data_IF_736538653573
#
_entry.id   IF_736538653573
#
_cell.length_a   1.000
_cell.length_b   1.000
_cell.length_c   1.000
_cell.angle_alpha   90.00
_cell.angle_beta   90.00
_cell.angle_gamma   90.00
#
_symmetry.space_group_name_H-M   'P 1'
#
loop_
_entity.id
_entity.type
_entity.pdbx_description
1 polymer ?
#
# COMPACT_ATOMS: atom_id res chain seq x y z
N UNK A 1 44.21 -26.12 36.44
CA UNK A 1 43.47 -26.66 35.72
C UNK A 1 42.20 -26.92 36.68
N UNK A 2 41.21 -26.02 36.87
CA UNK A 2 39.70 -26.70 35.83
C UNK A 2 39.40 -25.94 34.63
N UNK A 3 39.01 -26.24 34.12
CA UNK A 3 37.97 -26.09 32.33
C UNK A 3 36.62 -25.83 33.06
N UNK A 4 36.41 -24.82 33.25
CA UNK A 4 34.85 -24.78 33.66
C UNK A 4 34.08 -23.34 33.09
N UNK A 5 34.91 -22.26 33.02
CA UNK A 5 33.91 -20.97 32.09
C UNK A 5 33.58 -20.93 30.84
N UNK A 6 33.96 -21.64 29.61
CA UNK A 6 33.74 -21.35 28.69
C UNK A 6 32.50 -21.70 28.02
N UNK A 7 31.68 -22.21 28.73
CA UNK A 7 30.31 -23.39 27.68
C UNK A 7 29.19 -22.03 28.24
N UNK A 8 29.49 -21.37 29.11
CA UNK A 8 28.38 -20.44 29.79
C UNK A 8 27.25 -19.20 29.29
N UNK A 9 28.73 -18.39 28.55
CA UNK A 9 28.97 -17.35 27.33
C UNK A 9 28.10 -17.91 25.87
N UNK A 10 28.55 -18.68 25.55
CA UNK A 10 28.11 -18.66 23.98
C UNK A 10 26.41 -19.52 24.01
N UNK A 11 25.81 -19.80 25.25
CA UNK A 11 24.50 -20.13 25.28
C UNK A 11 23.62 -19.22 25.51
N UNK A 12 24.21 -17.75 25.93
CA UNK A 12 23.54 -15.97 25.76
C UNK A 12 23.36 -15.44 24.57
N UNK A 13 24.71 -15.66 23.89
CA UNK A 13 24.56 -14.53 22.49
C UNK A 13 23.68 -15.34 21.18
N UNK A 14 23.83 -16.58 21.56
CA UNK A 14 22.75 -17.12 20.48
C UNK A 14 21.43 -17.08 21.01
N UNK A 15 20.56 -16.59 21.59
CA UNK A 15 19.43 -16.30 22.43
C UNK A 15 18.81 -14.64 22.00
N UNK A 16 20.33 -13.66 21.65
CA UNK A 16 19.79 -12.45 21.77
C UNK A 16 19.51 -12.28 20.35
N UNK A 17 20.49 -13.11 19.47
CA UNK A 17 19.93 -13.00 18.01
C UNK A 17 19.07 -13.52 17.05
N UNK A 18 18.16 -14.23 17.38
CA UNK A 18 16.80 -14.63 17.42
C UNK A 18 15.82 -14.04 17.57
N UNK A 19 16.03 -13.30 18.38
CA UNK A 19 14.50 -11.98 18.97
C UNK A 19 14.89 -10.88 17.76
N UNK A 20 15.98 -10.87 17.08
CA UNK A 20 15.67 -9.91 16.22
C UNK A 20 15.05 -9.81 14.86
N UNK A 21 15.38 -11.16 14.41
CA UNK A 21 14.15 -11.53 13.13
C UNK A 21 12.88 -11.11 13.61
N UNK A 22 12.56 -11.21 14.68
CA UNK A 22 10.95 -11.30 14.75
C UNK A 22 10.32 -10.09 15.04
N UNK A 23 11.33 -8.99 14.62
CA UNK A 23 10.90 -7.52 14.84
C UNK A 23 10.19 -6.90 13.21
N UNK A 24 11.06 -8.03 12.05
CA UNK A 24 10.21 -6.98 11.06
C UNK A 24 9.33 -6.97 11.16
N UNK A 25 8.13 -5.91 11.50
CA UNK A 25 6.89 -5.65 11.71
C UNK A 25 6.65 -5.65 9.91
N UNK A 26 5.40 -6.30 9.69
CA UNK A 26 5.23 -6.23 8.60
C UNK A 26 4.82 -4.72 7.85
N UNK A 27 5.35 -4.03 7.23
CA UNK A 27 5.19 -3.22 6.61
C UNK A 27 3.93 -2.82 5.55
N UNK A 28 3.18 -2.61 6.58
CA UNK A 28 1.35 -2.70 5.46
C UNK A 28 1.65 -1.66 4.17
N UNK A 29 2.01 -2.22 3.55
CA UNK A 29 2.31 -1.33 2.37
C UNK A 29 1.11 -1.88 1.33
N UNK A 30 0.34 -0.58 0.68
CA UNK A 30 -0.56 -0.98 -0.68
C UNK A 30 0.75 -1.99 -1.39
N UNK A 31 -0.85 -3.32 -1.49
CA UNK A 31 -0.15 -4.41 -2.27
C UNK A 31 0.57 -3.78 -3.98
N UNK A 32 1.59 -4.39 -4.39
CA UNK A 32 2.32 -4.32 -5.24
C UNK A 32 1.00 -4.89 -6.69
N UNK A 33 0.15 -5.38 -6.54
CA UNK A 33 -0.67 -6.24 -7.42
C UNK A 33 -1.74 -5.74 -6.61
N UNK A 34 -2.66 -5.59 -7.62
CA UNK A 34 -4.08 -4.67 -6.74
C UNK A 34 -4.98 -5.80 -7.97
N UNK A 35 -6.21 -6.57 -7.91
CA UNK A 35 -6.88 -7.08 -8.07
C UNK A 35 -8.58 -7.16 -7.52
N UNK A 36 -9.60 -7.18 -8.58
CA UNK A 36 -11.13 -7.00 -8.05
C UNK A 36 -11.84 -8.59 -8.71
N UNK A 37 -12.53 -8.93 -8.33
CA UNK A 37 -13.55 -9.70 -8.88
C UNK A 37 -14.72 -9.09 -9.98
N UNK A 38 -14.97 -9.56 -11.02
CA UNK A 38 -15.59 -8.69 -12.16
C UNK A 38 -17.00 -8.37 -11.73
N UNK A 39 -17.99 -8.69 -10.74
CA UNK A 39 -18.90 -8.78 -10.60
C UNK A 39 -18.76 -8.39 -9.07
N UNK A 40 -17.74 -8.00 -8.85
CA UNK A 40 -18.62 -7.08 -7.42
C UNK A 40 -18.55 -5.96 -7.65
N UNK A 41 -19.68 -5.24 -6.90
CA UNK A 41 -19.62 -3.74 -6.35
C UNK A 41 -18.24 -3.36 -5.75
N UNK A 42 -17.38 -2.51 -5.69
CA UNK A 42 -16.05 -1.86 -5.45
C UNK A 42 -16.69 -0.98 -3.64
N UNK A 43 -17.05 -1.49 -2.69
CA UNK A 43 -17.30 -0.40 -1.63
C UNK A 43 -15.66 0.10 -1.37
N UNK A 44 -16.02 1.70 -1.52
CA UNK A 44 -14.93 2.81 -1.46
C UNK A 44 -15.26 3.50 0.02
N UNK A 45 -13.87 2.73 0.83
CA UNK A 45 -13.80 3.46 2.16
C UNK A 45 -13.73 4.79 1.93
N UNK A 46 -14.63 5.78 2.49
CA UNK A 46 -14.87 7.50 2.32
C UNK A 46 -14.36 8.17 3.64
N UNK A 47 -14.23 7.04 4.75
CA UNK A 47 -13.72 7.42 6.13
C UNK A 47 -12.67 6.78 6.65
N UNK A 48 -11.32 6.31 6.01
CA UNK A 48 -10.24 5.92 6.10
C UNK A 48 -9.95 6.50 7.60
N UNK A 49 -9.82 7.12 8.08
CA UNK A 49 -9.28 7.59 9.14
C UNK A 49 -8.21 8.42 8.81
N UNK A 50 -7.21 8.33 10.18
CA UNK A 50 -6.08 9.23 9.64
C UNK A 50 -4.64 8.42 9.58
N UNK A 51 -4.94 7.02 9.59
CA UNK A 51 -3.61 5.93 9.69
C UNK A 51 -3.24 5.97 8.28
N UNK A 52 -2.16 5.98 8.07
CA UNK A 52 -1.21 6.60 6.77
C UNK A 52 -1.42 5.31 6.11
N UNK A 53 -1.09 3.84 6.48
CA UNK A 53 -1.60 2.63 5.80
C UNK A 53 -3.01 2.54 5.24
N UNK A 54 -3.86 2.87 6.28
CA UNK A 54 -5.04 2.65 5.87
C UNK A 54 -5.69 4.07 4.59
N UNK A 55 -5.25 4.70 4.60
CA UNK A 55 -5.03 6.31 3.66
C UNK A 55 -4.88 5.81 2.65
N UNK A 56 -3.52 5.04 2.33
CA UNK A 56 -3.02 4.78 1.14
C UNK A 56 -3.35 3.58 0.44
N UNK A 57 -4.13 2.42 1.26
CA UNK A 57 -5.01 1.22 0.65
C UNK A 57 -6.32 2.00 0.27
N UNK A 58 -6.71 2.80 0.76
CA UNK A 58 -8.47 3.53 0.67
C UNK A 58 -7.63 4.53 -0.83
N UNK A 59 -6.89 4.80 -0.92
CA UNK A 59 -7.12 5.42 -2.54
C UNK A 59 -6.25 4.74 -3.50
N UNK A 60 -5.13 3.96 -2.68
CA UNK A 60 -5.34 2.62 -3.67
C UNK A 60 -6.57 2.15 -4.79
N UNK A 61 -7.39 1.23 -3.22
CA UNK A 61 -8.51 0.39 -3.92
C UNK A 61 -9.79 1.71 -4.70
N UNK A 62 -9.65 2.93 -4.25
CA UNK A 62 -10.27 3.77 -4.92
C UNK A 62 -9.99 4.25 -6.07
N UNK A 63 -8.64 4.01 -6.95
CA UNK A 63 -7.54 4.01 -7.91
C UNK A 63 -8.58 3.23 -9.02
N UNK A 64 -8.47 1.45 -8.48
CA UNK A 64 -9.23 0.23 -8.95
C UNK A 64 -10.54 0.79 -9.25
N UNK A 65 -11.62 1.26 -8.39
CA UNK A 65 -12.68 1.73 -8.63
C UNK A 65 -13.27 1.98 -9.85
N UNK A 66 -12.37 3.56 -9.91
CA UNK A 66 -12.57 4.09 -10.92
C UNK A 66 -11.86 3.75 -12.24
N UNK A 67 -11.38 3.09 -12.37
CA UNK A 67 -10.54 2.00 -13.45
C UNK A 67 -11.45 1.55 -14.11
N UNK A 68 -11.44 1.51 -15.45
CA UNK A 68 -12.37 0.67 -16.42
C UNK A 68 -11.63 -0.94 -16.40
N UNK A 69 -11.13 -1.10 -15.60
CA UNK A 69 -10.35 -2.53 -15.49
C UNK A 69 -10.21 -2.87 -14.25
N UNK A 70 -10.44 -4.19 -13.62
CA UNK A 70 -10.30 -5.33 -12.77
C UNK A 70 -9.10 -5.21 -11.79
N UNK A 71 -7.70 -4.95 -12.89
CA UNK A 71 -6.43 -5.24 -12.24
C UNK A 71 -5.13 -4.23 -12.38
N UNK A 72 -4.73 -4.15 -11.80
CA UNK A 72 -3.46 -3.24 -11.53
C UNK A 72 -2.36 -3.81 -10.97
N UNK A 73 -1.02 -3.81 -11.34
CA UNK A 73 0.42 -4.11 -10.81
C UNK A 73 1.35 -3.18 -10.70
N UNK A 74 2.41 -3.05 -10.19
CA UNK A 74 3.47 -2.37 -10.34
C UNK A 74 3.01 -1.09 -9.31
N UNK A 75 2.17 -1.12 -8.17
CA UNK A 75 1.40 -0.60 -7.53
C UNK A 75 2.08 0.11 -6.58
N UNK A 76 2.42 1.55 -6.73
CA UNK A 76 3.11 2.02 -5.34
C UNK A 76 2.55 3.60 -4.68
N UNK A 77 2.30 3.57 -3.79
CA UNK A 77 1.64 4.55 -2.95
C UNK A 77 3.03 5.90 -1.97
N UNK A 78 2.19 7.25 -2.28
CA UNK A 78 3.04 8.13 -1.29
C UNK A 78 2.00 8.84 -0.64
N UNK A 79 2.36 9.35 0.44
CA UNK A 79 1.24 10.61 1.44
C UNK A 79 2.05 11.69 1.51
N UNK A 80 1.50 12.84 1.37
CA UNK A 80 1.78 14.10 1.89
C UNK A 80 0.48 14.14 3.19
N UNK A 81 1.10 15.10 4.06
CA UNK A 81 0.86 15.04 5.26
C UNK A 81 0.50 17.06 5.89
N UNK A 82 -0.48 17.49 5.58
CA UNK A 82 -0.46 19.11 5.77
C UNK A 82 -1.67 19.61 6.51
N UNK A 83 -1.67 20.01 7.74
CA UNK A 83 -2.25 19.85 9.16
C UNK A 83 -3.43 18.95 9.00
N UNK A 84 -4.40 19.16 8.50
CA UNK A 84 -5.69 18.30 8.49
C UNK A 84 -6.24 17.79 7.29
N UNK A 85 -5.44 17.95 6.49
CA UNK A 85 -5.35 17.94 5.10
C UNK A 85 -3.77 16.54 4.66
N UNK A 86 -4.64 15.35 4.18
CA UNK A 86 -3.61 14.04 3.47
C UNK A 86 -4.03 13.96 2.52
N UNK A 87 -2.92 13.96 1.44
CA UNK A 87 -2.82 14.14 0.13
C UNK A 87 -1.81 12.55 -0.31
N UNK A 88 -2.79 11.66 -0.99
CA UNK A 88 -2.24 10.26 -1.22
C UNK A 88 -1.91 10.67 -2.82
N UNK A 89 -1.12 9.42 -3.16
CA UNK A 89 -0.94 9.80 -4.79
C UNK A 89 -0.30 8.47 -5.13
N UNK A 90 -1.10 7.65 -5.64
CA UNK A 90 -1.20 5.77 -6.40
C UNK A 90 -0.32 5.94 -7.70
N UNK A 91 0.64 5.36 -8.05
CA UNK A 91 1.08 4.97 -9.19
C UNK A 91 0.73 3.22 -9.14
N UNK A 92 0.54 3.48 -10.39
CA UNK A 92 0.31 1.74 -11.10
C UNK A 92 0.55 1.14 -12.67
N UNK A 93 0.25 0.28 -12.76
CA UNK A 93 -0.08 0.03 -14.11
C UNK A 93 -1.28 -0.84 -14.56
N UNK A 94 -2.64 0.00 -15.03
CA UNK A 94 -3.36 -0.96 -15.27
C UNK A 94 -3.74 -2.18 -16.40
N UNK A 95 -3.96 -3.40 -16.17
CA UNK A 95 -4.09 -4.39 -16.98
C UNK A 95 -5.27 -4.44 -17.83
N UNK A 96 -5.12 -5.42 -18.84
CA UNK A 96 -6.28 -5.32 -19.47
C UNK A 96 -7.05 -4.18 -20.44
N UNK A 97 -6.91 -2.95 -20.70
CA UNK A 97 -7.36 -2.39 -21.61
C UNK A 97 -7.73 -2.33 -23.49
N UNK A 98 -7.13 -3.06 -23.58
CA UNK A 98 -7.16 -4.01 -24.90
C UNK A 98 -6.39 -5.20 -25.44
N UNK A 99 -6.86 -5.66 -26.41
CA UNK A 99 -5.79 -6.80 -27.10
C UNK A 99 -4.23 -6.21 -27.55
N UNK A 100 -4.70 -5.08 -28.04
CA UNK A 100 -3.14 -4.82 -28.97
C UNK A 100 -2.71 -3.94 -27.98
N UNK A 101 -2.99 -3.35 -26.59
CA UNK A 101 -1.40 -2.71 -25.69
C UNK A 101 -2.54 -2.93 -24.26
N UNK A 102 -2.89 -3.85 -23.58
CA UNK A 102 -2.96 -4.58 -22.38
C UNK A 102 -2.16 -3.60 -21.14
N UNK A 103 -1.53 -2.63 -21.30
CA UNK A 103 -0.81 -1.89 -19.98
C UNK A 103 -1.15 -0.69 -20.59
N UNK A 104 -1.54 0.20 -19.41
CA UNK A 104 -1.38 2.00 -19.35
C UNK A 104 -0.89 2.34 -17.61
N UNK A 105 0.13 3.04 -17.77
CA UNK A 105 0.57 3.63 -16.83
C UNK A 105 -0.55 4.22 -16.16
N UNK A 106 -0.73 4.81 -14.88
CA UNK A 106 -1.57 5.48 -14.35
C UNK A 106 -0.99 6.11 -13.28
N UNK A 107 -1.53 7.83 -12.45
CA UNK A 107 -1.20 8.19 -11.37
C UNK A 107 -2.60 8.42 -10.89
N UNK A 108 -3.05 8.62 -10.00
CA UNK A 108 -3.85 8.80 -9.10
C UNK A 108 -3.92 9.63 -7.49
N UNK A 109 -5.17 10.49 -7.65
CA UNK A 109 -4.64 11.43 -5.98
C UNK A 109 -5.84 11.24 -5.64
N UNK A 110 -5.74 11.26 -3.94
CA UNK A 110 -6.88 11.39 -3.81
C UNK A 110 -6.67 12.12 -2.30
N UNK A 111 -7.25 13.25 -1.71
CA UNK A 111 -7.21 14.28 -1.17
C UNK A 111 -8.36 13.63 -0.12
N UNK A 112 -7.67 13.76 1.23
CA UNK A 112 -8.47 13.72 1.93
C UNK A 112 -8.91 14.97 3.17
N UNK A 113 -10.00 15.22 4.06
CA UNK A 113 -9.82 16.22 4.84
C UNK A 113 -10.45 15.71 6.07
N UNK A 114 -9.55 15.61 7.50
CA UNK A 114 -10.15 15.06 8.14
C UNK A 114 -10.44 13.64 8.59
N UNK A 115 -9.35 13.30 8.11
CA UNK A 115 -9.14 11.05 7.31
C UNK A 115 -10.82 11.33 7.10
N UNK A 116 -11.12 11.85 5.95
CA UNK A 116 -12.49 12.07 5.06
C UNK A 116 -12.15 11.77 3.36
N UNK A 117 -12.59 11.10 2.98
CA UNK A 117 -11.89 11.33 1.33
C UNK A 117 -13.15 12.47 0.60
N UNK A 118 -12.14 13.35 0.49
CA UNK A 118 -13.00 14.60 -0.37
C UNK A 118 -12.89 14.52 -1.87
N UNK A 119 -11.92 14.36 -2.13
CA UNK A 119 -11.45 14.54 -3.86
C UNK A 119 -10.46 13.31 -4.16
N UNK A 120 -11.08 12.48 -5.24
CA UNK A 120 -10.18 11.85 -6.51
C UNK A 120 -10.16 12.39 -7.46
N UNK A 121 -9.01 11.96 -8.25
CA UNK A 121 -9.21 12.67 -9.53
C UNK A 121 -7.54 12.11 -10.11
N UNK A 122 -7.35 11.56 -11.74
CA UNK A 122 -6.21 11.12 -12.40
C UNK A 122 -5.62 11.79 -12.53
N UNK A 123 -4.44 11.61 -12.88
CA UNK A 123 -3.31 13.03 -12.51
C UNK A 123 -2.56 12.13 -14.32
N UNK A 124 -2.38 11.32 -14.52
CA UNK A 124 -2.04 10.35 -15.78
C UNK A 124 -2.84 9.11 -16.44
N UNK A 125 -2.77 8.73 -17.26
CA UNK A 125 -3.25 7.85 -18.12
C UNK A 125 -4.86 8.07 -18.54
N UNK A 126 -5.46 8.22 -17.52
CA UNK A 126 -6.92 8.47 -17.73
C UNK A 126 -7.44 10.44 -17.53
N UNK A 127 -8.38 10.05 -17.96
CA UNK A 127 -8.75 11.59 -18.06
C UNK A 127 -10.33 11.46 -16.80
N UNK A 128 -10.40 12.55 -15.84
CA UNK A 128 -11.90 12.91 -15.41
C UNK A 128 -13.26 12.84 -16.24
#
# INVERSE_FOLDING_TARGET
>A
MPTGEFTTMLLRTTLLLSALCALSACAGGVPEDLSRPAAAPLEINTHPGHDTEDLQQACATTMLAYAPVTRATDVTSRISHDDDDDVVIVRGVLLGLSRFDPRLPVTYRCDYHDGRLVRGRWLQGLSD
#
